data_IF_924138599859
#
_entry.id   IF_924138599859
#
_cell.length_a   1.000
_cell.length_b   1.000
_cell.length_c   1.000
_cell.angle_alpha   90.00
_cell.angle_beta   90.00
_cell.angle_gamma   90.00
#
_symmetry.space_group_name_H-M   'P 1'
#
loop_
_entity.id
_entity.type
_entity.pdbx_description
1 polymer ?
#
# COMPACT_ATOMS: atom_id res chain seq x y z
N UNK A 1 32.32 -1.52 5.60
CA UNK A 1 31.53 -0.42 6.35
C UNK A 1 30.46 -1.34 7.19
N UNK A 2 30.36 -1.52 8.52
CA UNK A 2 29.35 -2.28 9.20
C UNK A 2 28.35 -1.62 8.78
N UNK A 3 27.33 -2.45 7.84
CA UNK A 3 25.85 -2.21 7.81
C UNK A 3 25.00 -2.49 9.61
N UNK A 4 25.35 -1.71 10.05
CA UNK A 4 24.52 -1.53 11.56
C UNK A 4 23.04 -1.35 11.10
N UNK A 5 22.04 -2.21 11.37
CA UNK A 5 20.84 -2.44 11.01
C UNK A 5 20.60 -0.85 12.20
N UNK A 6 19.71 0.35 11.95
CA UNK A 6 19.32 1.36 13.07
C UNK A 6 18.42 0.57 13.52
N UNK A 7 17.17 0.19 13.05
CA UNK A 7 16.44 -0.15 13.64
C UNK A 7 16.84 -1.06 15.06
N UNK A 8 18.42 -2.03 15.15
CA UNK A 8 18.82 -2.48 16.51
C UNK A 8 19.27 -2.01 16.96
N UNK A 9 20.17 -1.06 16.30
CA UNK A 9 20.71 0.12 17.51
C UNK A 9 19.55 1.09 18.07
N UNK A 10 18.73 1.80 17.75
CA UNK A 10 17.58 2.48 18.39
C UNK A 10 17.03 1.85 19.42
N UNK A 11 16.64 0.36 19.22
CA UNK A 11 15.91 -0.26 20.38
C UNK A 11 16.89 -0.68 21.25
N UNK A 12 17.94 -0.98 21.30
CA UNK A 12 19.27 -1.13 22.30
C UNK A 12 19.38 0.15 23.22
N UNK A 13 18.87 1.56 22.73
CA UNK A 13 19.29 2.46 22.88
C UNK A 13 18.13 3.31 23.53
N UNK A 14 16.79 2.62 23.77
CA UNK A 14 15.57 3.15 24.00
C UNK A 14 15.42 3.66 25.60
N UNK A 15 15.24 4.37 25.53
CA UNK A 15 14.71 5.13 27.21
C UNK A 15 13.15 6.05 26.87
N UNK A 16 12.10 5.23 27.40
CA UNK A 16 11.05 5.57 27.22
C UNK A 16 10.60 7.17 27.89
N UNK A 17 9.88 7.72 27.31
CA UNK A 17 9.26 9.32 27.56
C UNK A 17 7.61 9.41 27.06
N UNK A 18 7.36 10.50 27.98
CA UNK A 18 6.09 10.79 26.91
C UNK A 18 5.76 12.19 26.24
N UNK A 19 6.93 12.10 25.53
CA UNK A 19 6.91 13.72 24.43
C UNK A 19 5.83 13.80 24.21
N UNK A 20 5.28 14.29 23.35
CA UNK A 20 4.07 14.48 22.64
C UNK A 20 4.87 15.00 21.13
N UNK A 21 4.78 14.06 20.03
CA UNK A 21 5.09 14.00 18.79
C UNK A 21 3.81 14.14 17.76
N UNK A 22 4.26 15.26 17.00
CA UNK A 22 3.19 15.43 15.61
C UNK A 22 4.37 15.63 13.77
N UNK A 23 4.46 14.34 13.66
CA UNK A 23 4.78 13.96 12.22
C UNK A 23 3.26 14.56 10.93
N UNK A 24 3.29 15.78 10.86
CA UNK A 24 2.49 16.16 9.65
C UNK A 24 3.20 15.93 8.50
N UNK A 25 2.41 15.02 7.56
CA UNK A 25 2.71 15.01 6.44
C UNK A 25 1.27 15.28 5.26
N UNK A 26 2.10 16.41 4.50
CA UNK A 26 1.75 17.35 3.26
C UNK A 26 1.76 16.65 2.17
N UNK A 27 0.90 15.53 1.78
CA UNK A 27 1.34 14.85 0.81
C UNK A 27 1.95 15.24 -0.72
N UNK A 28 2.91 14.80 -1.07
CA UNK A 28 3.08 16.05 -2.01
C UNK A 28 3.64 17.34 -2.43
N UNK A 29 3.32 18.18 -1.68
CA UNK A 29 4.10 18.82 -0.72
C UNK A 29 4.91 19.85 -2.40
N UNK A 30 5.64 18.98 -2.49
CA UNK A 30 7.28 19.29 -3.35
C UNK A 30 6.77 19.95 -4.60
N UNK A 31 6.76 20.80 -5.11
CA UNK A 31 6.67 21.52 -6.74
C UNK A 31 7.41 22.23 -7.41
N UNK A 32 7.06 22.14 -8.89
CA UNK A 32 7.75 23.23 -9.37
C UNK A 32 7.28 24.96 -9.77
N UNK A 33 8.22 25.87 -9.50
CA UNK A 33 7.59 27.20 -9.64
C UNK A 33 6.34 27.64 -10.86
N UNK A 34 5.20 27.92 -11.04
CA UNK A 34 4.53 28.53 -11.73
C UNK A 34 4.65 30.03 -11.68
N UNK A 35 4.96 30.88 -12.68
CA UNK A 35 5.26 32.51 -12.69
C UNK A 35 6.43 32.70 -11.22
N UNK A 36 7.34 32.23 -10.92
CA UNK A 36 8.28 32.32 -10.01
C UNK A 36 7.92 31.84 -8.76
N UNK A 37 7.03 31.26 -8.72
CA UNK A 37 6.80 30.61 -7.22
C UNK A 37 6.27 29.06 -6.96
N UNK A 38 6.51 28.49 -6.04
CA UNK A 38 5.66 27.34 -5.88
C UNK A 38 4.63 27.55 -5.53
N UNK A 39 3.34 26.57 -5.13
CA UNK A 39 2.13 26.37 -4.80
C UNK A 39 2.69 26.87 -3.20
N UNK A 40 3.22 25.91 -2.69
CA UNK A 40 3.30 26.65 -0.88
C UNK A 40 4.02 28.15 -0.78
N UNK A 41 4.85 28.54 -1.75
CA UNK A 41 5.30 29.86 -1.97
C UNK A 41 3.83 30.65 -2.10
N UNK A 42 2.98 30.40 -3.05
CA UNK A 42 1.68 31.14 -3.04
C UNK A 42 0.71 31.25 -2.23
N UNK A 43 0.76 30.09 -1.57
CA UNK A 43 -0.67 29.87 -0.34
C UNK A 43 -0.44 30.70 1.12
N UNK A 44 -1.55 31.21 1.43
CA UNK A 44 -1.24 32.12 2.83
C UNK A 44 -1.36 31.08 4.18
N UNK A 45 -0.28 31.17 4.30
CA UNK A 45 -0.21 29.56 5.66
C UNK A 45 0.48 30.62 6.72
N UNK A 46 -0.71 31.56 7.61
CA UNK A 46 0.15 32.46 8.70
C UNK A 46 0.66 31.23 9.60
N UNK A 47 0.01 30.49 10.52
CA UNK A 47 0.47 29.73 11.09
C UNK A 47 2.28 28.75 10.80
N UNK A 48 1.87 28.22 9.70
CA UNK A 48 2.93 27.52 8.91
C UNK A 48 4.24 28.60 9.47
N UNK A 49 4.08 29.56 8.33
CA UNK A 49 5.18 30.53 8.82
C UNK A 49 5.56 31.34 9.62
N UNK A 50 4.15 31.30 11.36
CA UNK A 50 5.22 31.53 12.04
C UNK A 50 5.91 30.64 12.64
N UNK A 51 5.35 29.16 12.83
CA UNK A 51 5.87 28.00 12.77
C UNK A 51 7.46 27.89 12.61
N UNK A 52 7.64 28.34 11.19
CA UNK A 52 8.81 28.29 10.57
C UNK A 52 9.97 29.31 10.68
N UNK A 53 9.54 30.44 11.36
CA UNK A 53 10.36 31.56 12.06
C UNK A 53 11.09 30.55 13.65
N UNK A 54 10.60 30.27 13.69
CA UNK A 54 10.52 29.50 15.81
C UNK A 54 11.42 28.32 15.18
N UNK A 55 11.27 27.78 14.08
CA UNK A 55 11.81 26.35 14.10
C UNK A 55 13.25 25.82 13.60
N UNK A 56 13.94 24.83 13.54
CA UNK A 56 15.01 24.43 12.65
C UNK A 56 14.15 24.02 11.02
N UNK A 57 14.96 24.74 9.73
CA UNK A 57 13.99 24.15 8.69
C UNK A 57 15.15 23.36 8.23
N UNK A 58 14.82 22.63 7.00
CA UNK A 58 15.53 21.60 6.24
C UNK A 58 14.99 21.11 4.99
N UNK A 59 15.47 20.63 4.16
CA UNK A 59 15.24 19.57 3.06
C UNK A 59 15.20 17.92 3.43
N UNK A 60 14.43 17.45 2.74
CA UNK A 60 14.46 15.69 3.42
C UNK A 60 14.72 15.23 1.72
N UNK A 61 15.62 14.31 2.05
CA UNK A 61 15.55 13.10 0.23
C UNK A 61 14.81 11.76 1.00
N UNK A 62 13.60 11.34 0.69
CA UNK A 62 13.42 10.39 1.29
C UNK A 62 14.06 8.69 1.12
N UNK A 63 14.51 8.91 -0.04
CA UNK A 63 15.35 7.63 -0.34
C UNK A 63 16.56 7.55 -0.42
N UNK A 64 17.02 8.43 -1.88
CA UNK A 64 18.08 8.63 -2.08
C UNK A 64 18.14 9.74 -3.31
N UNK A 65 19.24 10.79 -3.79
CA UNK A 65 19.53 11.70 -4.36
C UNK A 65 19.15 11.41 -6.05
N UNK A 66 18.34 11.35 -7.03
CA UNK A 66 17.86 11.23 -7.91
C UNK A 66 16.74 9.54 -8.13
N UNK A 67 16.24 9.96 -6.85
CA UNK A 67 15.47 8.14 -6.51
C UNK A 67 13.79 8.88 -6.39
N UNK A 68 12.89 9.23 -7.28
CA UNK A 68 11.74 9.17 -7.30
C UNK A 68 10.64 8.12 -6.39
N UNK A 69 10.60 8.27 -4.87
CA UNK A 69 9.79 7.36 -4.32
C UNK A 69 8.51 7.05 -4.78
N UNK A 70 7.58 6.10 -4.79
CA UNK A 70 6.01 5.87 -4.50
C UNK A 70 6.45 6.10 -3.16
N UNK A 71 4.45 6.00 -2.94
CA UNK A 71 4.10 6.39 -1.15
C UNK A 71 4.69 5.65 -0.27
N UNK A 72 4.71 4.32 -0.91
CA UNK A 72 5.63 2.94 0.54
C UNK A 72 6.39 3.55 1.12
N UNK A 73 7.69 3.79 0.48
CA UNK A 73 8.90 3.58 0.78
C UNK A 73 9.14 4.83 0.77
N UNK A 74 8.74 6.03 0.82
CA UNK A 74 8.51 7.19 1.36
C UNK A 74 8.21 7.05 2.44
N UNK A 75 7.03 6.68 3.18
CA UNK A 75 6.44 6.91 4.52
C UNK A 75 7.57 5.77 4.96
N UNK A 76 7.64 4.65 4.37
CA UNK A 76 8.64 4.28 5.55
C UNK A 76 9.60 4.69 6.04
N UNK A 77 10.52 5.69 5.42
CA UNK A 77 11.86 6.37 5.53
C UNK A 77 10.95 7.48 6.82
N UNK A 78 10.34 7.98 6.46
CA UNK A 78 9.41 9.05 7.76
C UNK A 78 9.00 8.33 8.68
N UNK A 79 9.05 7.05 9.04
CA UNK A 79 8.74 6.26 9.64
C UNK A 79 10.02 6.04 10.62
N UNK A 80 11.00 6.17 10.07
CA UNK A 80 12.51 5.52 10.17
C UNK A 80 12.97 4.75 9.70
N UNK A 81 12.50 3.74 8.86
CA UNK A 81 12.77 2.40 8.51
C UNK A 81 13.84 2.50 6.73
N UNK A 82 15.16 1.87 6.71
CA UNK A 82 15.67 2.33 5.78
C UNK A 82 14.65 1.56 4.47
N UNK A 83 14.75 2.52 3.36
CA UNK A 83 13.68 1.91 2.27
C UNK A 83 14.36 0.78 1.42
N UNK A 84 15.08 0.81 1.34
CA UNK A 84 16.46 0.01 0.63
C UNK A 84 16.64 -1.22 1.18
N UNK A 85 16.71 -1.60 2.61
CA UNK A 85 16.21 -2.79 3.42
C UNK A 85 14.89 -3.30 3.57
N UNK A 86 13.96 -2.65 4.16
CA UNK A 86 12.30 -2.96 4.07
C UNK A 86 11.92 -2.77 3.13
N UNK A 87 11.92 -3.35 2.54
CA UNK A 87 11.15 -3.89 0.76
C UNK A 87 9.81 -4.45 1.09
N UNK A 88 8.68 -3.18 0.50
CA UNK A 88 7.30 -3.40 0.88
C UNK A 88 6.82 -4.33 -0.56
N UNK A 89 6.98 -5.24 -0.77
CA UNK A 89 6.34 -5.83 -1.72
C UNK A 89 5.22 -5.14 -2.60
N UNK A 90 5.02 -5.66 -3.68
CA UNK A 90 3.99 -4.77 -4.95
C UNK A 90 2.28 -5.15 -4.54
N UNK A 91 2.84 -6.11 -3.97
CA UNK A 91 1.27 -7.43 -3.73
C UNK A 91 0.63 -6.85 -2.83
N UNK A 92 1.25 -6.05 -1.31
CA UNK A 92 1.05 -5.94 -0.32
C UNK A 92 0.40 -4.22 -0.39
N UNK A 93 1.15 -3.57 -1.48
CA UNK A 93 0.93 -1.83 -1.45
C UNK A 93 -0.40 -1.95 -2.14
N UNK A 94 -0.79 -2.98 -3.61
CA UNK A 94 -1.37 -2.89 -3.71
C UNK A 94 -3.14 -3.39 -3.33
N UNK A 95 -2.82 -4.26 -2.19
CA UNK A 95 -3.37 -4.92 -1.51
C UNK A 95 -4.10 -3.60 -0.64
N UNK A 96 -3.26 -2.46 0.59
CA UNK A 96 -3.15 -1.48 1.23
C UNK A 96 -4.16 -0.31 0.01
N UNK A 97 -3.83 0.06 -1.14
CA UNK A 97 -3.97 0.47 -2.09
C UNK A 97 -5.83 0.21 -2.19
N UNK A 98 -6.08 -0.76 -1.89
CA UNK A 98 -8.00 -1.08 -2.23
C UNK A 98 -8.12 -1.23 -0.68
N UNK A 99 -7.59 -1.10 0.30
CA UNK A 99 -8.15 -1.19 1.64
C UNK A 99 -8.21 -2.54 2.57
N UNK A 100 -7.38 -3.40 1.53
CA UNK A 100 -7.21 -4.96 2.17
C UNK A 100 -6.36 -4.88 3.45
N UNK A 101 -6.71 -5.37 4.54
CA UNK A 101 -6.07 -5.55 5.54
C UNK A 101 -5.50 -6.55 5.50
N UNK A 102 -4.08 -6.40 5.61
CA UNK A 102 -2.60 -7.77 5.35
C UNK A 102 -2.16 -8.45 6.52
N UNK A 103 -2.18 -9.34 7.26
CA UNK A 103 -1.61 -9.69 8.63
C UNK A 103 -0.77 -10.63 8.12
N UNK A 104 -0.17 -11.20 9.36
CA UNK A 104 1.55 -12.25 9.63
C UNK A 104 1.05 -13.46 8.67
N UNK A 105 0.31 -14.31 8.34
CA UNK A 105 -0.22 -15.07 7.92
C UNK A 105 -0.84 -15.04 6.38
N UNK A 106 -1.20 -13.89 5.66
CA UNK A 106 -1.02 -13.48 4.60
C UNK A 106 -0.35 -13.39 3.21
N UNK A 107 -0.71 -13.84 2.29
CA UNK A 107 0.06 -13.99 0.90
C UNK A 107 -0.98 -13.33 0.22
N UNK A 108 -0.77 -11.82 -0.74
CA UNK A 108 -1.62 -10.83 -1.40
C UNK A 108 -0.93 -11.41 -2.61
N UNK A 109 -1.57 -10.94 -3.77
CA UNK A 109 -1.26 -10.72 -5.18
C UNK A 109 -2.02 -9.66 -5.70
N UNK A 110 -1.39 -9.12 -6.49
CA UNK A 110 -2.13 -8.37 -7.84
C UNK A 110 -2.99 -9.59 -8.71
N UNK A 111 -4.04 -9.31 -8.97
CA UNK A 111 -4.88 -9.80 -9.96
C UNK A 111 -5.35 -9.13 -11.31
N UNK A 112 -5.21 -9.49 -12.24
CA UNK A 112 -6.17 -8.65 -13.59
C UNK A 112 -6.95 -9.95 -14.08
N UNK A 113 -8.32 -9.68 -14.27
CA UNK A 113 -9.18 -10.57 -14.96
C UNK A 113 -8.54 -10.36 -16.68
N UNK A 114 -8.55 -11.74 -17.25
CA UNK A 114 -8.36 -11.41 -18.95
C UNK A 114 -8.96 -12.38 -19.56
N UNK A 115 -9.36 -12.16 -20.84
CA UNK A 115 -9.67 -12.97 -21.84
C UNK A 115 -8.74 -14.05 -22.53
N UNK A 116 -9.43 -15.28 -22.71
CA UNK A 116 -8.30 -16.30 -23.18
C UNK A 116 -9.09 -17.14 -24.10
N UNK A 117 -8.37 -17.47 -24.90
CA UNK A 117 -8.99 -18.64 -25.71
C UNK A 117 -8.57 -19.77 -26.32
N UNK A 118 -8.72 -20.71 -25.75
CA UNK A 118 -8.22 -22.20 -25.07
C UNK A 118 -7.45 -21.87 -24.06
N UNK A 119 -5.95 -21.88 -24.70
CA UNK A 119 -4.89 -21.60 -23.49
C UNK A 119 -4.18 -20.15 -23.76
N UNK A 120 -4.61 -19.66 -24.73
CA UNK A 120 -4.01 -18.22 -25.16
C UNK A 120 -4.35 -17.48 -24.50
N UNK A 121 -3.48 -16.34 -23.61
CA UNK A 121 -4.15 -14.85 -23.52
C UNK A 121 -4.55 -14.27 -24.49
N UNK A 122 -5.59 -13.37 -24.84
CA UNK A 122 -5.48 -12.56 -26.48
C UNK A 122 -6.02 -11.41 -25.93
N UNK A 123 -6.75 -10.91 -24.86
CA UNK A 123 -6.24 -10.01 -23.96
C UNK A 123 -5.88 -9.88 -22.45
N UNK A 124 -5.18 -9.12 -21.56
CA UNK A 124 -4.34 -8.83 -20.76
C UNK A 124 -5.31 -8.45 -19.55
N UNK A 125 -6.76 -7.50 -19.82
CA UNK A 125 -7.53 -6.34 -19.21
C UNK A 125 -8.58 -6.56 -19.69
N UNK A 126 -8.91 -7.89 -20.35
CA UNK A 126 -10.72 -8.04 -20.29
C UNK A 126 -11.04 -6.83 -20.62
N UNK A 127 -11.01 -6.06 -21.78
CA UNK A 127 -11.52 -4.90 -22.58
C UNK A 127 -11.72 -3.78 -21.49
N UNK A 128 -11.13 -3.79 -20.30
CA UNK A 128 -10.78 -2.90 -19.04
C UNK A 128 -12.61 -2.78 -18.52
N UNK A 129 -13.20 -4.06 -18.13
CA UNK A 129 -14.58 -3.98 -18.31
C UNK A 129 -14.66 -2.80 -16.85
N UNK A 130 -16.39 -2.55 -16.58
CA UNK A 130 -16.54 -1.67 -15.66
C UNK A 130 -16.11 -2.39 -13.91
N UNK A 131 -16.02 -1.33 -12.89
CA UNK A 131 -15.50 -1.19 -11.85
C UNK A 131 -16.69 -2.55 -11.19
N UNK A 132 -17.99 -2.38 -11.79
CA UNK A 132 -19.14 -2.95 -10.85
C UNK A 132 -19.57 -4.61 -11.49
N UNK A 133 -18.87 -4.63 -12.49
CA UNK A 133 -18.86 -5.77 -13.64
C UNK A 133 -17.81 -6.45 -12.69
N UNK A 134 -16.48 -6.27 -12.60
CA UNK A 134 -15.84 -6.90 -11.84
C UNK A 134 -16.02 -7.64 -10.90
N UNK A 135 -16.48 -6.36 -9.22
CA UNK A 135 -17.12 -6.43 -8.18
C UNK A 135 -18.33 -7.88 -8.25
N UNK A 136 -18.86 -7.99 -9.66
CA UNK A 136 -19.54 -9.33 -9.74
C UNK A 136 -18.81 -10.86 -9.73
N UNK A 137 -17.68 -10.62 -10.56
CA UNK A 137 -17.12 -11.76 -10.50
C UNK A 137 -16.44 -11.85 -9.18
N UNK A 138 -15.67 -10.56 -8.78
CA UNK A 138 -15.54 -10.82 -7.27
C UNK A 138 -15.47 -11.72 -6.36
N UNK A 139 -17.66 -11.45 -6.46
CA UNK A 139 -18.59 -12.31 -5.51
C UNK A 139 -18.89 -13.59 -5.66
N UNK A 140 -19.17 -13.59 -7.26
CA UNK A 140 -18.80 -15.11 -7.92
C UNK A 140 -18.02 -16.12 -6.96
N UNK A 141 -16.58 -15.43 -7.01
CA UNK A 141 -15.35 -16.26 -6.78
C UNK A 141 -15.45 -16.41 -5.19
N UNK A 142 -15.80 -15.28 -4.39
CA UNK A 142 -15.56 -15.54 -3.34
C UNK A 142 -16.87 -16.51 -2.49
N UNK A 143 -17.67 -16.66 -3.57
CA UNK A 143 -19.12 -17.37 -2.99
C UNK A 143 -18.86 -19.06 -3.64
N UNK A 144 -17.47 -19.76 -4.47
CA UNK A 144 -17.38 -20.78 -4.76
C UNK A 144 -16.18 -21.29 -4.56
N UNK A 145 -15.13 -20.31 -4.57
CA UNK A 145 -13.69 -20.68 -3.95
C UNK A 145 -13.22 -20.20 -2.67
N UNK A 146 -13.65 -20.88 -1.41
CA UNK A 146 -13.28 -19.94 -0.10
C UNK A 146 -12.20 -20.69 0.03
N UNK A 147 -11.21 -21.78 0.56
CA UNK A 147 -10.31 -22.48 0.67
C UNK A 147 -10.10 -23.81 -0.36
N UNK A 148 -8.05 -23.47 -0.36
CA UNK A 148 -7.25 -24.56 -1.21
C UNK A 148 -6.58 -25.39 -0.06
N UNK A 149 -6.49 -26.54 0.33
CA UNK A 149 -5.51 -27.37 1.10
C UNK A 149 -5.45 -26.41 2.33
N UNK A 150 -6.44 -26.30 2.95
CA UNK A 150 -6.70 -25.67 4.25
C UNK A 150 -6.21 -23.78 4.22
N UNK A 151 -5.73 -23.44 3.13
CA UNK A 151 -5.75 -21.73 2.54
C UNK A 151 -6.32 -21.02 2.62
N UNK A 152 -7.68 -20.23 3.37
CA UNK A 152 -8.55 -19.64 2.95
C UNK A 152 -8.37 -18.63 1.85
N UNK A 153 -8.88 -18.70 0.77
CA UNK A 153 -8.80 -17.74 -0.90
C UNK A 153 -10.10 -16.50 -0.83
N UNK A 154 -9.52 -15.18 -0.38
CA UNK A 154 -11.03 -14.09 -0.96
C UNK A 154 -9.97 -13.46 -2.12
N UNK A 155 -10.73 -12.83 -2.48
CA UNK A 155 -10.52 -12.06 -3.54
C UNK A 155 -11.42 -10.51 -3.66
N UNK A 156 -10.82 -8.94 -4.20
CA UNK A 156 -10.92 -7.95 -3.43
C UNK A 156 -10.81 -7.36 -4.68
N UNK A 157 -12.22 -6.60 -5.41
CA UNK A 157 -12.21 -5.75 -6.26
C UNK A 157 -10.90 -4.85 -6.39
N UNK A 158 -10.74 -4.69 -7.41
CA UNK A 158 -9.90 -2.88 -7.93
C UNK A 158 -10.79 -2.42 -9.22
N UNK A 159 -10.08 -1.36 -9.20
CA UNK A 159 -10.25 -0.45 -10.41
C UNK A 159 -10.64 -1.58 -11.82
N UNK A 160 -11.72 -1.43 -12.79
CA UNK A 160 -11.33 -2.24 -13.88
C UNK A 160 -11.57 -3.82 -13.49
N UNK A 161 -10.06 -3.75 -14.43
CA UNK A 161 -10.38 -5.45 -14.57
C UNK A 161 -9.23 -5.93 -12.84
N UNK A 162 -8.82 -5.21 -12.52
CA UNK A 162 -7.61 -5.39 -11.49
C UNK A 162 -8.79 -6.04 -10.30
N UNK A 163 -7.86 -6.73 -9.55
CA UNK A 163 -8.53 -7.30 -8.27
C UNK A 163 -7.07 -7.38 -7.64
N UNK A 164 -7.40 -7.76 -6.30
CA UNK A 164 -5.91 -7.95 -4.94
C UNK A 164 -6.77 -9.53 -4.62
N UNK A 165 -5.55 -10.49 -4.35
CA UNK A 165 -6.06 -11.98 -3.94
C UNK A 165 -5.48 -11.87 -2.70
N UNK A 166 -6.22 -12.55 -1.75
CA UNK A 166 -5.45 -12.42 -0.33
C UNK A 166 -5.63 -14.20 0.30
N UNK A 167 -4.65 -15.29 0.22
CA UNK A 167 -4.52 -16.25 0.83
C UNK A 167 -3.82 -16.20 2.25
N UNK A 168 -5.02 -16.60 3.22
CA UNK A 168 -4.76 -16.82 4.50
C UNK A 168 -4.28 -18.29 5.30
N UNK A 169 -2.98 -18.33 5.55
CA UNK A 169 -3.06 -19.70 6.31
C UNK A 169 -1.25 -20.19 6.62
N UNK A 170 -0.72 -20.92 6.85
CA UNK A 170 0.82 -21.57 7.46
C UNK A 170 1.17 -21.86 5.95
N UNK A 171 2.65 -21.86 6.36
CA UNK A 171 3.77 -22.05 5.53
C UNK A 171 3.59 -21.67 3.77
N UNK A 172 2.96 -20.46 3.81
CA UNK A 172 3.09 -19.75 2.80
C UNK A 172 4.06 -18.89 2.05
N UNK A 173 4.72 -18.78 0.88
CA UNK A 173 6.00 -18.19 1.09
C UNK A 173 5.89 -17.42 -0.29
N UNK A 174 5.74 -15.98 -0.53
CA UNK A 174 5.87 -15.21 -1.84
C UNK A 174 7.10 -15.06 -2.58
N UNK A 175 8.31 -16.29 -2.37
CA UNK A 175 9.07 -16.40 -3.56
C UNK A 175 8.60 -17.08 -4.61
N UNK A 176 7.97 -16.51 -5.75
CA UNK A 176 7.06 -17.60 -6.71
C UNK A 176 7.13 -16.44 -7.91
N UNK A 177 7.81 -17.10 -9.24
CA UNK A 177 7.26 -16.30 -10.18
C UNK A 177 5.48 -15.90 -10.61
N UNK A 178 5.31 -14.75 -11.45
CA UNK A 178 3.99 -14.38 -11.90
C UNK A 178 3.43 -15.65 -12.60
N UNK A 179 2.40 -15.54 -12.14
CA UNK A 179 1.34 -16.34 -13.07
C UNK A 179 0.33 -15.27 -14.18
N UNK A 180 1.36 -14.32 -15.06
CA UNK A 180 1.04 -13.54 -16.09
C UNK A 180 1.99 -13.43 -16.54
N UNK A 181 1.68 -14.12 -18.80
CA UNK A 181 2.95 -13.97 -19.76
C UNK A 181 3.30 -12.37 -19.61
N UNK A 182 2.67 -11.51 -19.26
CA UNK A 182 3.46 -10.02 -19.98
C UNK A 182 2.57 -9.34 -21.19
N UNK A 183 2.63 -10.30 -21.79
CA UNK A 183 1.88 -10.40 -23.57
C UNK A 183 0.77 -10.98 -23.75
N UNK A 184 0.08 -10.25 -24.25
CA UNK A 184 -1.04 -10.77 -25.05
C UNK A 184 -0.71 -11.81 -26.33
N UNK A 185 -1.48 -12.45 -26.85
CA UNK A 185 -1.42 -13.82 -27.95
C UNK A 185 0.18 -14.57 -27.07
N UNK A 186 0.16 -14.93 -26.18
CA UNK A 186 0.98 -15.94 -25.17
C UNK A 186 0.11 -16.99 -24.12
N UNK A 187 0.61 -18.10 -24.17
CA UNK A 187 0.10 -19.26 -23.40
C UNK A 187 -0.01 -18.94 -22.18
N UNK A 188 -1.02 -19.04 -21.47
CA UNK A 188 -1.32 -18.95 -19.77
C UNK A 188 0.59 -19.87 -19.70
N UNK A 189 0.62 -18.81 -18.40
CA UNK A 189 1.68 -19.79 -17.50
C UNK A 189 1.08 -19.79 -15.96
N UNK A 190 1.86 -20.50 -15.51
CA UNK A 190 1.88 -21.31 -13.82
C UNK A 190 2.88 -20.66 -13.39
N UNK A 191 2.32 -20.33 -11.88
CA UNK A 191 3.66 -19.72 -11.37
C UNK A 191 4.13 -21.22 -10.80
N UNK A 192 5.87 -20.77 -10.49
CA UNK A 192 6.50 -22.02 -10.21
C UNK A 192 7.46 -21.02 -8.69
N UNK A 193 7.64 -21.91 -8.13
CA UNK A 193 8.55 -22.07 -6.71
C UNK A 193 9.81 -21.51 -7.27
N UNK A 194 10.17 -20.03 -6.02
CA UNK A 194 11.79 -20.11 -6.82
C UNK A 194 12.67 -20.56 -5.53
N UNK A 195 11.93 -21.36 -4.53
CA UNK A 195 12.67 -21.92 -3.50
C UNK A 195 11.67 -22.91 -3.04
N UNK A 196 12.20 -23.90 -2.49
CA UNK A 196 11.67 -25.29 -1.91
C UNK A 196 10.30 -24.90 -0.71
N UNK A 197 10.39 -24.00 -0.54
CA UNK A 197 10.04 -23.53 0.44
C UNK A 197 8.48 -23.01 0.34
N UNK A 198 8.37 -22.41 -1.07
CA UNK A 198 7.44 -22.31 -2.01
C UNK A 198 6.78 -22.95 -2.55
N UNK A 199 6.55 -24.55 -2.88
CA UNK A 199 6.17 -25.30 -3.61
C UNK A 199 4.46 -25.77 -3.14
N UNK A 200 4.52 -25.37 -2.01
CA UNK A 200 2.80 -25.30 -1.23
C UNK A 200 2.31 -24.35 -1.91
N UNK A 201 3.13 -23.17 -1.52
CA UNK A 201 2.24 -21.79 -2.05
C UNK A 201 1.93 -21.80 -3.74
N UNK A 202 2.97 -22.10 -4.86
CA UNK A 202 2.87 -22.00 -6.25
C UNK A 202 1.81 -23.53 -6.29
N UNK A 203 1.63 -24.66 -5.60
CA UNK A 203 0.36 -25.63 -5.79
C UNK A 203 -1.00 -24.67 -5.46
N UNK A 204 -1.34 -24.46 -4.58
CA UNK A 204 -2.40 -23.43 -3.70
C UNK A 204 -3.02 -22.68 -5.22
N UNK A 205 -1.66 -21.50 -5.14
CA UNK A 205 -1.85 -20.49 -6.34
C UNK A 205 -2.54 -21.01 -7.87
N UNK A 206 -1.80 -22.93 -8.17
CA UNK A 206 -2.53 -22.83 -9.44
C UNK A 206 -3.57 -23.27 -9.40
N UNK A 207 -3.97 -24.38 -8.36
CA UNK A 207 -5.19 -25.01 -7.87
C UNK A 207 -5.88 -24.36 -8.00
N UNK A 208 -6.10 -22.58 -7.34
CA UNK A 208 -6.79 -21.37 -7.36
C UNK A 208 -6.72 -21.13 -9.34
N UNK A 209 -6.08 -20.86 -9.75
CA UNK A 209 -6.36 -20.74 -11.51
C UNK A 209 -6.79 -21.50 -12.07
N UNK A 210 -6.59 -22.84 -11.77
CA UNK A 210 -7.76 -23.73 -12.49
C UNK A 210 -8.94 -23.65 -12.26
N UNK A 211 -9.67 -23.46 -10.83
CA UNK A 211 -10.47 -23.32 -10.49
C UNK A 211 -11.13 -21.68 -11.04
N UNK A 212 -10.39 -21.00 -10.95
CA UNK A 212 -11.28 -19.71 -11.62
C UNK A 212 -11.67 -19.85 -13.24
N UNK A 213 -10.63 -20.85 -13.63
CA UNK A 213 -10.66 -21.52 -15.05
C UNK A 213 -12.22 -21.78 -15.56
N UNK A 214 -12.69 -22.89 -14.59
CA UNK A 214 -13.81 -23.33 -14.41
C UNK A 214 -14.62 -22.74 -14.81
N UNK A 215 -15.01 -21.79 -13.47
CA UNK A 215 -15.96 -21.41 -12.87
C UNK A 215 -15.65 -19.83 -13.64
N UNK A 216 -14.94 -19.31 -14.62
CA UNK A 216 -15.47 -18.33 -15.10
C UNK A 216 -15.26 -18.85 -17.10
N UNK A 217 -15.43 -20.33 -16.89
CA UNK A 217 -15.38 -20.22 -18.56
C UNK A 217 -16.40 -19.84 -19.87
N UNK A 218 -17.52 -19.85 -18.93
CA UNK A 218 -18.85 -18.77 -19.82
C UNK A 218 -19.10 -17.66 -19.61
N UNK A 219 -17.98 -16.86 -19.05
CA UNK A 219 -17.92 -15.46 -18.86
C UNK A 219 -17.52 -15.01 -20.47
N UNK A 220 -17.33 -13.78 -21.00
CA UNK A 220 -17.25 -13.80 -22.46
C UNK A 220 -16.07 -12.78 -22.12
N UNK A 221 -15.48 -12.40 -21.50
CA UNK A 221 -14.62 -11.28 -21.62
C UNK A 221 -13.41 -11.57 -20.43
N UNK A 222 -14.27 -11.81 -18.86
CA UNK A 222 -13.23 -12.21 -17.76
C UNK A 222 -13.11 -13.52 -17.27
N UNK A 223 -13.09 -14.41 -18.55
CA UNK A 223 -12.83 -15.97 -18.22
C UNK A 223 -11.45 -16.42 -17.78
N UNK A 224 -10.80 -16.02 -17.10
CA UNK A 224 -9.57 -16.48 -16.34
C UNK A 224 -8.59 -15.27 -15.57
N UNK A 225 -7.97 -15.37 -15.11
CA UNK A 225 -7.05 -14.33 -14.02
C UNK A 225 -5.92 -14.44 -14.28
N UNK A 226 -5.00 -13.49 -14.11
CA UNK A 226 -4.00 -13.39 -14.32
C UNK A 226 -3.21 -13.01 -13.01
N UNK A 227 -2.16 -13.51 -12.44
CA UNK A 227 -1.41 -12.88 -10.89
C UNK A 227 0.01 -12.54 -10.69
N UNK A 228 0.15 -11.96 -10.19
CA UNK A 228 1.87 -11.08 -9.86
C UNK A 228 1.74 -10.30 -8.58
N UNK A 229 3.24 -10.17 -9.02
CA UNK A 229 3.38 -9.63 -7.26
C UNK A 229 3.48 -9.98 -5.98
N UNK A 230 3.47 -11.59 -5.81
CA UNK A 230 3.51 -12.38 -4.90
C UNK A 230 3.66 -11.41 -3.76
N UNK A 231 3.44 -11.13 -2.61
CA UNK A 231 4.24 -10.72 -1.61
C UNK A 231 3.44 -10.55 -0.10
N UNK A 232 4.37 -11.81 0.56
CA UNK A 232 4.01 -11.88 2.33
C UNK A 232 3.77 -10.85 3.04
N UNK A 233 3.52 -10.68 4.10
CA UNK A 233 3.40 -9.85 4.90
C UNK A 233 4.94 -9.54 5.58
N UNK A 234 5.89 -8.47 5.53
CA UNK A 234 6.73 -8.07 5.80
C UNK A 234 6.73 -8.63 6.95
N UNK A 235 8.15 -9.06 7.70
CA UNK A 235 8.66 -8.93 8.68
C UNK A 235 9.16 -7.51 9.07
N UNK A 236 8.93 -6.33 10.02
CA UNK A 236 8.95 -4.98 9.82
C UNK A 236 8.84 -4.64 11.34
N UNK A 237 10.48 -4.84 12.12
CA UNK A 237 10.19 -3.97 13.40
C UNK A 237 9.25 -3.09 13.38
N UNK A 238 8.49 -3.41 14.62
CA UNK A 238 7.17 -2.56 14.87
C UNK A 238 7.68 -1.35 15.54
N UNK A 239 6.95 -0.09 15.20
CA UNK A 239 7.60 1.09 15.87
C UNK A 239 7.26 1.08 17.22
N UNK A 240 6.64 1.22 17.66
CA UNK A 240 6.28 0.76 19.37
C UNK A 240 7.49 -0.08 19.89
N UNK A 241 7.92 -0.78 19.58
CA UNK A 241 9.13 -1.56 19.68
C UNK A 241 10.93 -0.86 19.53
N UNK A 242 10.66 -0.46 18.52
CA UNK A 242 11.56 0.31 17.79
C UNK A 242 12.04 1.82 18.94
N UNK A 243 11.04 2.11 19.26
CA UNK A 243 10.75 3.69 19.47
C UNK A 243 10.48 3.54 20.78
N UNK A 244 9.67 3.16 21.16
CA UNK A 244 8.75 2.94 22.72
C UNK A 244 7.87 3.71 23.00
N UNK A 245 7.29 4.30 22.01
CA UNK A 245 6.31 5.48 22.10
C UNK A 245 4.81 4.89 21.97
N UNK A 246 4.31 5.09 22.48
CA UNK A 246 2.61 4.87 21.60
C UNK A 246 1.99 5.90 20.63
N UNK A 247 1.97 5.06 19.69
CA UNK A 247 1.73 5.93 17.87
C UNK A 247 0.14 5.35 17.63
N UNK A 248 -0.20 6.49 16.77
CA UNK A 248 -1.26 7.11 16.83
C UNK A 248 -0.92 7.29 14.48
N UNK A 249 -2.15 6.90 14.25
CA UNK A 249 -2.15 7.03 12.80
C UNK A 249 -3.44 7.91 12.28
N UNK A 250 -3.55 9.07 11.83
CA UNK A 250 -4.65 9.88 11.19
C UNK A 250 -4.41 9.91 9.80
N UNK A 251 -5.10 9.38 8.87
CA UNK A 251 -5.04 9.50 7.95
C UNK A 251 -6.40 8.48 7.21
N UNK A 252 -6.82 9.32 6.14
CA UNK A 252 -7.67 9.31 5.00
C UNK A 252 -7.57 7.93 3.80
N UNK A 253 -6.62 7.86 3.63
CA UNK A 253 -6.25 7.47 2.64
C UNK A 253 -6.00 5.72 2.83
N UNK A 254 -6.79 4.73 2.37
CA UNK A 254 -6.61 3.35 2.96
C UNK A 254 -4.77 3.04 2.59
N UNK A 255 -4.17 3.51 1.55
CA UNK A 255 -2.44 2.96 1.66
C UNK A 255 -1.61 3.64 2.84
N UNK A 256 -2.30 5.12 3.54
CA UNK A 256 -1.79 5.26 4.87
C UNK A 256 -1.72 4.66 5.69
N UNK A 257 -2.91 4.56 5.96
CA UNK A 257 -3.94 3.50 7.25
C UNK A 257 -3.13 1.78 6.75
N UNK A 258 -2.45 1.61 5.66
CA UNK A 258 -2.11 0.23 5.96
C UNK A 258 -0.94 0.13 6.28
N UNK A 259 0.33 0.95 5.21
CA UNK A 259 1.93 1.63 6.24
C UNK A 259 1.27 1.64 7.63
N UNK A 260 1.03 2.78 8.12
CA UNK A 260 1.29 3.06 9.86
C UNK A 260 0.56 1.33 10.30
N UNK A 261 -0.40 0.76 9.96
CA UNK A 261 -0.66 -0.51 10.36
C UNK A 261 0.25 -1.60 10.26
N UNK A 262 1.50 -1.62 9.08
CA UNK A 262 2.26 -2.63 8.67
C UNK A 262 3.54 -2.25 10.04
N UNK A 263 3.66 -1.03 10.05
CA UNK A 263 4.59 -0.58 11.29
C UNK A 263 4.19 -0.65 12.91
N UNK A 264 2.97 -1.50 12.72
CA UNK A 264 2.42 -1.40 14.02
C UNK A 264 1.81 -0.09 14.96
N UNK A 265 1.57 1.04 14.19
CA UNK A 265 0.55 1.73 14.58
C UNK A 265 -0.78 2.03 14.86
N UNK A 266 -1.55 2.72 15.60
CA UNK A 266 -2.89 2.06 15.80
C UNK A 266 -3.59 3.64 14.99
N UNK A 267 -4.38 2.80 13.65
CA UNK A 267 -5.23 3.43 12.75
C UNK A 267 -6.36 4.29 13.62
N UNK A 268 -6.51 5.17 13.84
CA UNK A 268 -7.25 6.45 14.29
C UNK A 268 -8.82 6.29 12.72
N UNK A 269 -9.74 6.25 13.29
CA UNK A 269 -10.91 6.08 12.46
C UNK A 269 -11.10 7.97 12.67
N UNK A 270 -10.90 8.37 11.23
CA UNK A 270 -11.42 9.77 11.08
C UNK A 270 -12.40 10.13 9.81
N UNK A 271 -12.55 11.54 9.80
CA UNK A 271 -13.34 11.98 8.71
C UNK A 271 -12.57 12.25 7.77
N UNK A 272 -13.36 13.05 6.33
CA UNK A 272 -12.36 13.40 5.06
C UNK A 272 -11.82 14.65 5.00
N UNK A 273 -12.25 15.48 5.72
CA UNK A 273 -11.45 16.91 5.78
C UNK A 273 -10.62 17.26 6.49
N UNK A 274 -9.77 17.86 6.69
CA UNK A 274 -8.70 18.28 7.55
C UNK A 274 -9.19 18.93 9.18
N UNK A 275 -10.06 19.68 8.76
CA UNK A 275 -11.20 19.64 9.97
C UNK A 275 -11.10 18.41 11.27
N UNK A 276 -12.04 17.26 10.28
CA UNK A 276 -12.43 16.37 11.24
C UNK A 276 -10.98 15.53 11.83
N UNK A 277 -9.86 15.35 10.72
CA UNK A 277 -8.58 14.90 11.33
C UNK A 277 -8.35 15.74 12.40
N UNK A 278 -8.32 17.43 12.59
CA UNK A 278 -7.55 17.90 13.73
C UNK A 278 -8.39 17.82 15.12
N UNK A 279 -10.05 17.35 14.88
CA UNK A 279 -10.72 17.03 15.83
C UNK A 279 -10.45 15.75 16.49
N UNK A 280 -10.14 14.72 15.23
CA UNK A 280 -9.64 13.49 15.97
C UNK A 280 -8.45 13.49 16.64
N UNK A 281 -7.23 13.92 16.37
CA UNK A 281 -6.37 14.59 16.87
C UNK A 281 -6.28 14.68 18.02
N UNK A 282 -7.31 16.07 18.78
CA UNK A 282 -7.60 16.61 19.62
C UNK A 282 -7.95 15.66 20.54
N UNK A 283 -9.08 14.85 20.05
CA UNK A 283 -9.74 13.82 20.99
C UNK A 283 -8.69 12.59 21.82
N UNK A 284 -8.11 12.12 20.94
CA UNK A 284 -7.04 11.55 21.02
C UNK A 284 -5.69 11.45 21.79
N UNK A 285 -5.23 12.71 21.89
CA UNK A 285 -4.01 13.74 22.22
C UNK A 285 -3.33 13.60 23.72
N UNK A 286 -3.66 12.80 24.38
CA UNK A 286 -3.90 12.43 25.41
C UNK A 286 -3.39 10.84 25.82
N UNK A 287 -3.58 10.11 24.71
CA UNK A 287 -3.85 8.47 24.83
C UNK A 287 -2.35 8.03 23.90
N UNK A 288 -1.88 8.95 22.82
CA UNK A 288 -0.68 8.55 22.55
C UNK A 288 0.50 10.01 22.62
N UNK A 289 1.66 9.31 22.48
CA UNK A 289 2.97 10.22 22.31
C UNK A 289 3.25 10.18 20.85
N UNK A 290 2.92 9.50 19.98
CA UNK A 290 3.36 10.09 18.48
C UNK A 290 1.83 9.98 17.94
N UNK A 291 2.37 10.79 16.75
CA UNK A 291 1.04 10.96 15.68
C UNK A 291 1.50 11.29 14.38
N UNK A 292 1.06 10.32 13.44
CA UNK A 292 1.61 10.49 12.22
C UNK A 292 0.33 10.97 11.63
N UNK A 293 0.21 12.26 11.57
CA UNK A 293 -1.36 13.26 10.54
C UNK A 293 -1.02 13.14 9.00
N UNK A 294 -2.22 12.76 8.46
CA UNK A 294 -1.46 12.58 7.11
C UNK A 294 -2.67 13.78 6.49
N UNK A 295 -1.77 14.76 5.03
CA UNK A 295 -3.05 15.14 4.21
C UNK A 295 -3.19 14.93 3.01
N UNK A 296 -3.74 13.91 2.52
CA UNK A 296 -3.57 13.80 1.15
C UNK A 296 -4.14 14.93 -0.16
N UNK A 297 -4.74 15.72 -0.03
CA UNK A 297 -5.37 16.52 -0.82
C UNK A 297 -4.58 17.79 -2.04
N UNK A 298 -3.13 17.46 -1.41
CA UNK A 298 -2.17 18.31 -1.82
C UNK A 298 -1.41 17.75 -2.89
N UNK A 299 -0.95 16.45 -2.54
CA UNK A 299 -0.81 15.65 -3.66
C UNK A 299 -1.77 15.11 -4.60
N UNK A 300 -3.06 14.98 -4.74
CA UNK A 300 -4.29 14.59 -5.68
C UNK A 300 -3.72 15.63 -6.06
N UNK A 301 -4.29 17.02 -6.37
CA UNK A 301 -4.07 18.06 -6.62
C UNK A 301 -3.03 18.48 -8.26
N UNK A 302 -2.10 18.01 -7.30
CA UNK A 302 -0.68 17.91 -8.24
C UNK A 302 -0.60 17.09 -8.83
N UNK A 303 -1.30 15.75 -8.47
CA UNK A 303 -1.33 14.57 -10.17
C UNK A 303 -2.02 15.16 -10.93
N UNK A 304 -3.46 16.11 -10.70
CA UNK A 304 -4.18 16.63 -11.44
C UNK A 304 -4.24 18.12 -11.94
N UNK A 305 -2.31 18.23 -12.05
CA UNK A 305 -1.95 19.70 -12.44
C UNK A 305 -2.46 21.11 -12.30
N UNK A 306 -3.23 20.92 -11.19
CA UNK A 306 -4.75 21.74 -10.31
C UNK A 306 -3.47 22.36 -9.54
N UNK A 307 -2.80 23.83 -10.03
CA UNK A 307 -2.38 24.54 -9.35
C UNK A 307 -3.01 25.40 -8.16
N UNK A 308 -4.18 25.88 -8.88
CA UNK A 308 -4.87 26.99 -7.95
C UNK A 308 -5.72 25.87 -7.18
N UNK A 309 -5.92 24.58 -6.78
CA UNK A 309 -6.68 24.32 -5.80
C UNK A 309 -5.55 23.38 -4.74
N UNK A 310 -4.42 23.24 -5.48
CA UNK A 310 -2.85 22.65 -4.19
C UNK A 310 -2.61 23.93 -3.14
N UNK A 311 -2.73 24.93 -3.75
CA UNK A 311 -2.46 26.29 -3.27
C UNK A 311 -3.94 26.39 -2.17
N UNK A 312 -4.93 26.40 -2.41
CA UNK A 312 -5.98 26.49 -1.41
C UNK A 312 -6.49 25.06 -0.46
N UNK A 313 -5.77 24.07 -0.35
CA UNK A 313 -5.47 22.76 -0.24
C UNK A 313 -3.76 22.96 1.05
N UNK A 314 -3.42 24.07 0.87
CA UNK A 314 -2.10 24.52 1.63
C UNK A 314 -2.71 25.53 2.62
N UNK A 315 -3.60 26.33 1.88
CA UNK A 315 -4.07 27.35 3.00
C UNK A 315 -5.11 26.77 3.59
#
# INVERSE_FOLDING_TARGET
MYSVDRQEILSKLLEKNETKMILLIMDGLGDLPKDGKTPLQTAKKPNLDSLAKESALGQIIPVLPGITPGSGPAHLSLFGYDPIKYVIGRGILEALGVGVDVEDRDLVARGNFATIDGDIVVDRRAGRPPTEENAKVCEKINDKIKEIEGVKVKVFPGKEHRFVVKFTGDGLDDRLTDADPEKNGLPIVWSKPLVEEAEKTARIVNEFLRRLKELLKDEPKMNFALLRGFSKYPELPKFPEVFGIRSAAIATYPMYKGLAKLVGMDVIETGQTVEEEVETLKNIYNDYDFFYFHVKKTDSYGEDGNFEMKVKAIE
#
